data_IF_903588787356
#
_entry.id   IF_903588787356
#
_cell.length_a   1.000
_cell.length_b   1.000
_cell.length_c   1.000
_cell.angle_alpha   90.00
_cell.angle_beta   90.00
_cell.angle_gamma   90.00
#
_symmetry.space_group_name_H-M   'P 1'
#
loop_
_entity.id
_entity.type
_entity.pdbx_description
1 polymer ?
#
# COMPACT_ATOMS: atom_id res chain seq x y z
N UNK A 1 -36.74 -3.92 18.26
CA UNK A 1 -36.13 -4.64 17.00
C UNK A 1 -36.24 -3.98 15.79
N UNK A 2 -37.20 -2.61 15.40
CA UNK A 2 -36.96 -2.13 14.75
C UNK A 2 -36.08 -0.46 14.55
N UNK A 3 -35.87 -0.26 15.43
CA UNK A 3 -35.36 1.22 15.42
C UNK A 3 -33.53 0.73 15.14
N UNK A 4 -33.11 -0.28 15.55
CA UNK A 4 -31.43 -0.18 15.19
C UNK A 4 -31.02 -0.61 13.71
N UNK A 5 -32.53 -1.36 13.40
CA UNK A 5 -32.77 -1.86 11.83
C UNK A 5 -33.05 -0.62 10.71
N UNK A 6 -33.76 -0.14 11.16
CA UNK A 6 -34.14 1.78 10.66
C UNK A 6 -33.08 2.40 10.57
N UNK A 7 -32.18 2.49 11.67
CA UNK A 7 -30.91 3.13 12.23
C UNK A 7 -29.41 2.99 10.63
N UNK A 8 -29.43 1.37 10.82
CA UNK A 8 -28.58 1.08 9.94
C UNK A 8 -29.35 1.36 8.53
N UNK A 9 -30.27 1.11 8.11
CA UNK A 9 -30.59 1.27 6.67
C UNK A 9 -30.42 2.68 6.37
N UNK A 10 -30.60 3.55 7.12
CA UNK A 10 -30.45 5.50 7.02
C UNK A 10 -28.85 5.40 6.49
N UNK A 11 -28.26 4.98 7.93
CA UNK A 11 -26.41 4.58 7.44
C UNK A 11 -25.99 4.07 6.46
N UNK A 12 -26.23 3.07 5.69
CA UNK A 12 -26.07 2.01 4.41
C UNK A 12 -26.44 3.63 3.24
N UNK A 13 -27.40 4.05 3.66
CA UNK A 13 -27.98 4.98 2.67
C UNK A 13 -27.47 6.04 2.61
N UNK A 14 -27.12 6.66 3.32
CA UNK A 14 -26.28 7.90 3.48
C UNK A 14 -24.51 7.39 3.15
N UNK A 15 -24.19 6.61 3.39
CA UNK A 15 -23.06 6.03 3.18
C UNK A 15 -23.03 5.63 1.37
N UNK A 16 -23.84 5.00 1.11
CA UNK A 16 -23.89 4.67 -0.46
C UNK A 16 -23.86 6.20 -1.23
N UNK A 17 -24.88 6.87 -0.75
CA UNK A 17 -24.77 8.32 -1.35
C UNK A 17 -23.36 8.82 -1.12
N UNK A 18 -22.52 8.68 -0.23
CA UNK A 18 -21.24 9.32 -0.10
C UNK A 18 -20.50 8.64 -0.68
N UNK A 19 -20.01 7.37 -0.84
CA UNK A 19 -19.51 6.79 -1.67
C UNK A 19 -19.43 6.78 -3.37
N UNK A 20 -20.72 7.24 -3.53
CA UNK A 20 -20.36 8.02 -5.07
C UNK A 20 -20.26 9.33 -5.74
N UNK A 21 -19.87 9.76 -4.30
CA UNK A 21 -18.96 11.48 -4.64
C UNK A 21 -17.55 11.04 -4.31
N UNK A 22 -17.34 10.32 -4.06
CA UNK A 22 -15.96 9.41 -3.64
C UNK A 22 -15.70 9.38 -4.73
N UNK A 23 -14.08 9.88 -5.87
CA UNK A 23 -13.71 9.61 -7.05
C UNK A 23 -13.22 8.35 -6.57
N UNK A 24 -13.48 7.01 -6.66
CA UNK A 24 -12.32 5.74 -6.63
C UNK A 24 -12.05 6.09 -7.85
N UNK A 25 -10.45 5.67 -7.87
CA UNK A 25 -9.82 5.38 -9.10
C UNK A 25 -9.67 3.79 -8.94
N UNK A 26 -9.87 2.93 -9.65
CA UNK A 26 -9.67 1.42 -9.72
C UNK A 26 -8.54 1.19 -9.86
N UNK A 27 -7.64 0.35 -8.97
CA UNK A 27 -6.33 0.21 -9.50
C UNK A 27 -6.40 -0.42 -10.97
N UNK A 28 -5.40 -0.01 -11.59
CA UNK A 28 -4.52 -0.72 -12.85
C UNK A 28 -4.15 -2.18 -12.81
N UNK A 29 -4.49 -3.64 -13.26
CA UNK A 29 -4.62 -4.84 -12.26
C UNK A 29 -3.60 -5.14 -14.07
N UNK A 30 -2.53 -5.94 -14.22
CA UNK A 30 -1.62 -6.31 -14.69
C UNK A 30 -1.45 -7.62 -14.39
N UNK A 31 -2.07 -8.53 -15.19
CA UNK A 31 -2.35 -10.03 -15.39
C UNK A 31 -1.25 -10.79 -16.64
N UNK A 32 0.02 -11.76 -15.66
CA UNK A 32 0.52 -12.72 -17.03
C UNK A 32 1.78 -13.13 -16.52
N UNK A 33 2.21 -13.99 -16.95
CA UNK A 33 3.38 -14.49 -16.69
C UNK A 33 4.80 -13.55 -16.52
N UNK A 34 5.26 -12.87 -15.66
CA UNK A 34 6.88 -12.16 -15.45
C UNK A 34 6.47 -10.98 -15.70
N UNK A 35 4.67 -10.59 -15.69
CA UNK A 35 3.99 -9.13 -15.18
C UNK A 35 5.20 -8.41 -14.58
N UNK A 36 5.91 -8.85 -13.38
CA UNK A 36 6.51 -7.93 -12.54
C UNK A 36 7.48 -7.50 -13.34
N UNK A 37 8.39 -7.95 -14.09
CA UNK A 37 9.28 -7.56 -15.22
C UNK A 37 8.62 -5.89 -15.79
N UNK A 38 7.76 -5.53 -15.59
CA UNK A 38 6.75 -4.21 -16.16
C UNK A 38 6.71 -3.59 -15.39
N UNK A 39 7.37 -3.06 -13.95
CA UNK A 39 7.44 -2.33 -12.78
C UNK A 39 8.34 -0.98 -12.91
N UNK A 40 9.17 -1.60 -13.50
CA UNK A 40 10.12 0.01 -14.13
C UNK A 40 9.36 0.45 -15.03
N UNK A 41 9.04 0.20 -16.06
CA UNK A 41 8.53 0.88 -16.97
C UNK A 41 6.92 1.39 -16.67
N UNK A 42 6.27 0.79 -15.65
CA UNK A 42 5.10 1.21 -14.70
C UNK A 42 5.51 3.01 -14.01
N UNK A 43 7.11 2.31 -13.18
CA UNK A 43 7.56 3.80 -12.75
C UNK A 43 7.73 4.74 -13.56
N UNK A 44 8.20 4.43 -14.24
CA UNK A 44 8.79 5.73 -15.01
C UNK A 44 7.27 6.54 -15.94
N UNK A 45 6.09 5.77 -16.14
CA UNK A 45 5.13 6.30 -17.28
C UNK A 45 4.75 7.06 -15.89
N UNK A 46 4.59 6.84 -14.37
CA UNK A 46 3.92 7.78 -13.58
C UNK A 46 4.81 8.80 -13.19
N UNK A 47 6.13 8.49 -13.45
CA UNK A 47 7.45 9.93 -13.18
C UNK A 47 7.69 9.49 -11.93
N UNK A 48 8.09 8.23 -11.41
CA UNK A 48 8.48 8.02 -10.21
C UNK A 48 10.17 7.11 -10.03
N UNK A 49 11.12 7.45 -9.24
CA UNK A 49 12.10 6.63 -9.51
C UNK A 49 12.95 6.42 -8.19
N UNK A 50 12.13 6.86 -7.28
CA UNK A 50 13.07 6.39 -6.23
C UNK A 50 11.97 5.75 -4.84
N UNK A 51 11.96 4.09 -5.64
CA UNK A 51 10.83 3.10 -4.89
C UNK A 51 11.63 2.62 -3.90
N UNK A 52 10.35 2.78 -2.22
CA UNK A 52 10.76 1.56 -1.58
C UNK A 52 9.88 0.42 -1.30
N UNK A 53 10.34 -0.74 -1.49
CA UNK A 53 10.22 -2.17 -1.72
C UNK A 53 9.85 -2.58 -0.91
N UNK A 54 8.70 -2.93 -0.22
CA UNK A 54 8.22 -3.07 0.80
C UNK A 54 7.97 -5.09 1.21
N UNK A 55 8.57 -5.88 1.91
CA UNK A 55 8.51 -7.10 1.70
C UNK A 55 8.47 -7.43 2.86
N UNK A 56 8.61 -8.79 2.81
CA UNK A 56 9.01 -9.60 4.58
C UNK A 56 10.47 -10.72 3.91
N UNK A 57 11.13 -11.26 5.53
CA UNK A 57 12.31 -11.83 5.18
C UNK A 57 12.56 -13.26 4.29
N UNK A 58 11.00 -13.56 3.96
CA UNK A 58 11.41 -14.64 3.21
C UNK A 58 11.29 -14.28 1.51
N UNK A 59 10.46 -13.54 1.26
CA UNK A 59 10.81 -13.20 0.22
C UNK A 59 11.88 -12.18 -0.24
N UNK A 60 12.50 -11.35 0.62
CA UNK A 60 13.90 -10.88 0.77
C UNK A 60 15.24 -11.72 0.15
N UNK A 61 14.74 -13.04 0.14
CA UNK A 61 16.00 -13.63 0.31
C UNK A 61 15.86 -14.88 -1.43
N UNK A 62 14.86 -14.58 -2.11
CA UNK A 62 14.88 -14.94 -3.33
C UNK A 62 14.98 -14.31 -4.60
N UNK A 63 15.70 -15.44 -5.32
CA UNK A 63 16.27 -14.37 -6.46
C UNK A 63 15.48 -13.28 -7.17
N UNK A 64 13.68 -13.65 -6.94
CA UNK A 64 12.66 -12.51 -7.60
C UNK A 64 12.88 -11.13 -7.31
N UNK A 65 13.37 -10.97 -6.08
CA UNK A 65 13.89 -9.48 -5.36
C UNK A 65 14.91 -9.40 -5.89
N UNK A 66 16.21 -9.64 -6.11
CA UNK A 66 17.05 -9.40 -6.68
C UNK A 66 16.89 -8.84 -8.56
N UNK A 67 16.44 -9.94 -8.97
CA UNK A 67 16.17 -9.66 -10.38
C UNK A 67 15.87 -7.83 -10.40
N UNK A 68 14.18 -7.78 -9.63
CA UNK A 68 13.64 -6.97 -9.70
C UNK A 68 14.27 -5.27 -9.17
N UNK A 69 15.21 -5.76 -8.72
CA UNK A 69 16.17 -4.67 -7.72
C UNK A 69 17.18 -4.18 -8.49
N UNK A 70 17.67 -4.74 -9.65
CA UNK A 70 18.77 -4.92 -10.21
C UNK A 70 18.31 -3.84 -11.47
N UNK A 71 16.72 -4.14 -11.94
CA UNK A 71 16.25 -3.40 -12.68
C UNK A 71 15.40 -2.22 -12.35
N UNK A 72 15.49 -1.70 -11.46
CA UNK A 72 15.24 -0.74 -10.48
C UNK A 72 16.13 0.81 -10.67
N UNK A 73 16.10 1.59 -10.69
CA UNK A 73 17.14 2.75 -10.25
C UNK A 73 18.28 2.34 -9.00
N UNK A 74 19.26 2.86 -9.00
CA UNK A 74 19.89 2.72 -7.86
C UNK A 74 19.81 3.79 -6.48
N UNK A 75 18.20 4.52 -6.80
CA UNK A 75 17.88 5.01 -5.63
C UNK A 75 16.91 4.52 -4.75
N UNK A 76 16.43 3.17 -5.67
CA UNK A 76 15.59 2.29 -4.69
C UNK A 76 16.05 1.75 -3.54
N UNK A 77 15.06 1.54 -2.64
CA UNK A 77 15.22 0.82 -1.55
C UNK A 77 14.72 -0.34 -0.68
N UNK A 78 15.17 -1.09 -0.13
CA UNK A 78 14.10 -2.70 0.21
C UNK A 78 14.18 -2.29 1.56
N UNK A 79 12.89 -2.71 2.29
CA UNK A 79 12.36 -2.80 3.55
C UNK A 79 12.16 -4.07 3.46
N UNK A 80 13.05 -5.51 4.19
CA UNK A 80 12.61 -7.10 3.58
C UNK A 80 12.55 -7.48 5.16
N UNK A 81 11.98 -6.77 6.14
CA UNK A 81 11.84 -7.20 7.88
C UNK A 81 10.48 -7.36 8.24
N UNK A 82 9.36 -7.17 7.28
CA UNK A 82 8.08 -6.98 7.49
C UNK A 82 7.54 -8.38 8.66
N UNK A 83 7.29 -8.28 9.69
CA UNK A 83 6.52 -9.40 10.27
C UNK A 83 4.97 -9.42 10.31
N UNK A 84 4.51 -10.73 10.45
CA UNK A 84 3.37 -11.05 10.49
C UNK A 84 2.77 -9.71 11.78
N UNK A 85 1.77 -9.26 11.36
CA UNK A 85 0.98 -8.09 12.42
C UNK A 85 1.27 -7.14 12.68
N UNK A 86 2.10 -6.59 11.37
CA UNK A 86 3.18 -5.16 11.34
C UNK A 86 2.51 -4.22 12.65
N UNK A 87 3.81 -3.44 13.66
CA UNK A 87 3.18 -2.64 14.67
C UNK A 87 3.28 -1.46 14.10
N UNK A 88 2.96 0.09 14.78
CA UNK A 88 2.94 1.05 14.56
C UNK A 88 4.55 1.30 14.94
N UNK A 89 5.31 0.87 15.47
CA UNK A 89 6.70 1.11 15.89
C UNK A 89 7.34 0.58 14.18
N UNK A 90 6.69 -0.25 13.82
CA UNK A 90 7.34 -0.84 12.33
C UNK A 90 7.37 0.26 11.13
N UNK A 91 5.92 0.60 11.12
CA UNK A 91 5.68 1.57 9.98
C UNK A 91 6.37 3.05 10.44
N UNK A 92 6.50 3.72 11.59
CA UNK A 92 7.37 4.46 12.08
C UNK A 92 8.90 4.43 11.50
N UNK A 93 9.60 3.47 12.03
CA UNK A 93 10.90 2.96 11.19
C UNK A 93 10.79 2.93 9.78
N UNK A 94 9.85 2.06 9.18
CA UNK A 94 9.65 2.34 7.27
C UNK A 94 9.64 3.80 6.86
N UNK A 95 8.62 4.72 7.67
CA UNK A 95 8.67 6.07 7.43
C UNK A 95 9.95 6.60 7.24
N UNK A 96 10.74 6.32 8.70
CA UNK A 96 11.73 7.00 8.62
C UNK A 96 13.30 6.65 7.40
N UNK A 97 13.08 5.60 7.01
CA UNK A 97 13.95 5.12 5.96
C UNK A 97 13.47 5.70 4.50
N UNK A 98 12.16 5.51 3.98
CA UNK A 98 11.13 6.37 3.45
C UNK A 98 11.63 8.24 3.12
N UNK A 99 11.61 8.60 4.37
CA UNK A 99 12.38 10.11 4.65
C UNK A 99 13.55 10.33 4.13
N UNK A 100 14.80 8.97 4.81
CA UNK A 100 15.92 9.51 4.59
C UNK A 100 16.54 9.41 3.23
N UNK A 101 15.84 8.37 2.54
CA UNK A 101 16.06 8.06 0.98
C UNK A 101 15.55 9.00 -0.18
N UNK A 102 14.74 10.06 0.25
CA UNK A 102 13.86 10.57 -0.46
C UNK A 102 12.92 9.75 -1.60
N UNK A 103 12.03 8.61 -0.64
CA UNK A 103 11.61 7.85 -1.75
C UNK A 103 10.31 8.70 -1.94
N UNK A 104 9.67 8.00 -3.10
CA UNK A 104 8.60 9.04 -3.76
C UNK A 104 7.38 7.83 -4.43
N UNK A 105 7.92 6.29 -3.93
CA UNK A 105 6.58 5.87 -4.50
C UNK A 105 6.86 4.41 -3.61
N UNK A 106 6.01 3.46 -3.34
CA UNK A 106 5.98 1.74 -3.21
C UNK A 106 5.46 1.08 -3.60
N UNK A 107 6.69 0.38 -3.31
CA UNK A 107 6.31 -1.48 -4.43
C UNK A 107 5.95 -2.26 -2.96
N UNK A 108 5.09 -3.00 -3.17
CA UNK A 108 4.61 -3.68 -1.16
C UNK A 108 4.56 -5.30 -2.46
N UNK A 109 5.39 -6.03 -2.00
CA UNK A 109 5.56 -7.72 -2.47
C UNK A 109 5.03 -8.31 -1.43
N UNK A 110 4.27 -9.15 -1.43
CA UNK A 110 4.25 -10.18 -0.54
C UNK A 110 2.74 -10.76 -0.16
N UNK A 111 2.33 -11.01 0.67
CA UNK A 111 1.27 -11.70 1.65
C UNK A 111 0.28 -10.24 2.45
N UNK A 112 -0.66 -10.55 2.63
CA UNK A 112 -1.64 -9.25 3.60
C UNK A 112 -0.76 -8.65 4.55
N UNK A 113 0.24 -9.19 5.13
CA UNK A 113 1.23 -8.49 6.29
C UNK A 113 1.90 -7.47 5.53
N UNK A 114 2.37 -7.80 4.43
CA UNK A 114 3.24 -7.20 3.82
C UNK A 114 2.00 -5.91 3.13
N UNK A 115 1.21 -6.01 2.10
CA UNK A 115 0.56 -5.07 1.82
C UNK A 115 -0.03 -3.89 2.98
N UNK A 116 -0.42 -4.83 4.21
CA UNK A 116 -1.03 -3.93 5.09
C UNK A 116 0.17 -2.58 5.64
N UNK A 117 1.48 -3.41 5.63
CA UNK A 117 2.10 -2.64 6.15
C UNK A 117 2.47 -1.50 5.07
N UNK A 118 2.57 -1.86 4.11
CA UNK A 118 3.15 -0.75 3.15
C UNK A 118 1.75 -0.12 2.56
N UNK A 119 0.83 -0.12 3.31
CA UNK A 119 -0.66 0.79 3.00
C UNK A 119 -0.54 1.54 3.93
N UNK A 120 -0.37 1.32 5.35
CA UNK A 120 -0.05 1.97 6.55
C UNK A 120 1.06 2.85 6.03
N UNK A 121 2.26 2.64 5.62
CA UNK A 121 3.04 3.46 5.59
C UNK A 121 2.68 4.37 4.49
N UNK A 122 2.05 3.73 3.17
CA UNK A 122 1.91 5.18 2.96
C UNK A 122 0.46 6.49 3.01
N UNK A 123 -0.11 5.82 3.89
CA UNK A 123 -1.13 6.54 4.85
C UNK A 123 -0.23 7.65 5.64
N UNK A 124 1.05 7.16 6.68
CA UNK A 124 1.78 7.86 7.23
C UNK A 124 2.39 8.72 6.42
N UNK A 125 2.83 8.63 5.12
CA UNK A 125 3.81 9.75 3.90
C UNK A 125 2.50 10.68 3.70
N UNK A 126 1.33 10.04 3.28
CA UNK A 126 0.55 11.25 2.91
C UNK A 126 -0.01 12.19 4.08
N UNK A 127 -0.35 11.67 5.05
CA UNK A 127 -0.11 12.28 6.76
C UNK A 127 0.69 12.71 7.80
N UNK A 128 1.76 12.68 7.46
CA UNK A 128 2.79 13.57 8.37
C UNK A 128 2.15 14.32 9.27
N UNK A 129 0.94 14.77 9.52
CA UNK A 129 0.54 15.65 10.37
C UNK A 129 -0.47 14.56 11.75
N UNK A 130 -0.25 13.61 11.24
CA UNK A 130 -1.18 12.41 12.09
C UNK A 130 -0.32 11.41 12.37
N UNK A 131 -0.71 10.95 13.56
CA UNK A 131 -0.37 9.47 14.18
C UNK A 131 -1.16 8.47 13.60
N UNK A 132 -0.30 7.43 13.14
CA UNK A 132 -1.33 6.19 12.53
C UNK A 132 -2.52 5.82 13.37
N UNK A 133 -2.63 5.93 14.61
CA UNK A 133 -3.80 5.68 15.14
C UNK A 133 -5.06 6.76 15.17
N UNK A 134 -4.73 7.67 14.87
CA UNK A 134 -5.74 8.65 14.78
C UNK A 134 -6.80 8.73 12.81
N UNK A 135 -5.49 7.99 12.42
CA UNK A 135 -6.13 7.08 11.06
C UNK A 135 -6.52 6.56 10.79
N UNK A 136 -6.97 5.73 11.58
CA UNK A 136 -7.50 4.06 12.27
C UNK A 136 -9.48 4.19 11.62
N UNK A 137 -9.70 3.62 10.33
CA UNK A 137 -10.88 3.88 10.07
C UNK A 137 -10.88 4.51 8.79
N UNK A 138 -12.12 3.97 8.20
CA UNK A 138 -12.46 4.76 7.00
C UNK A 138 -12.22 6.16 6.62
N UNK A 139 -11.60 6.49 5.38
CA UNK A 139 -11.84 7.87 4.89
C UNK A 139 -10.65 9.02 5.70
N UNK A 140 -10.01 8.50 6.61
CA UNK A 140 -8.95 8.99 7.74
C UNK A 140 -8.10 9.77 7.19
N UNK A 141 -7.41 9.13 5.93
CA UNK A 141 -6.13 9.74 5.12
C UNK A 141 -6.72 10.90 4.46
N UNK A 142 -7.64 10.69 3.62
CA UNK A 142 -8.50 12.08 3.16
C UNK A 142 -7.13 12.80 2.25
N UNK A 143 -5.78 12.00 2.10
CA UNK A 143 -4.97 13.07 1.17
C UNK A 143 -4.50 11.74 0.18
N UNK A 144 -3.89 12.59 -1.52
CA UNK A 144 -3.41 11.62 -2.13
C UNK A 144 -2.35 10.91 -1.41
N UNK A 145 -2.13 9.33 -1.58
CA UNK A 145 -1.17 8.57 -0.73
C UNK A 145 -0.03 8.85 -2.24
N UNK A 146 1.47 7.94 -1.86
CA UNK A 146 2.57 8.57 -2.59
C UNK A 146 2.04 6.81 -3.92
N UNK A 147 2.19 6.87 -5.36
CA UNK A 147 2.39 5.88 -6.35
C UNK A 147 2.42 4.68 -5.62
N UNK A 148 2.22 3.59 -5.60
CA UNK A 148 1.76 2.64 -4.69
C UNK A 148 1.32 1.38 -6.05
N UNK A 149 2.42 -0.18 -6.01
CA UNK A 149 2.26 -1.16 -6.63
C UNK A 149 2.46 -2.13 -6.05
N UNK A 150 1.17 -2.65 -5.84
CA UNK A 150 0.95 -4.09 -5.44
C UNK A 150 1.03 -5.39 -6.03
N UNK A 151 2.28 -6.20 -5.66
CA UNK A 151 2.18 -7.47 -6.20
C UNK A 151 2.05 -8.59 -4.99
N UNK A 152 1.05 -9.09 -4.95
CA UNK A 152 0.51 -10.14 -4.17
C UNK A 152 1.16 -11.20 -4.39
N UNK A 153 1.71 -11.78 -3.75
CA UNK A 153 2.00 -13.17 -3.19
C UNK A 153 1.51 -14.41 -3.04
N UNK A 154 0.36 -14.03 -2.28
CA UNK A 154 -0.40 -15.12 -1.63
C UNK A 154 -1.71 -14.64 -2.66
N UNK A 155 -2.74 -16.11 -2.83
CA UNK A 155 -4.16 -16.23 -3.06
C UNK A 155 -4.92 -15.63 -1.99
N UNK A 156 -6.45 -15.13 -2.28
CA UNK A 156 -7.78 -15.31 -1.42
C UNK A 156 -7.07 -13.84 -0.16
N UNK A 157 -6.48 -13.16 0.01
CA UNK A 157 -5.74 -11.91 1.21
C UNK A 157 -6.74 -10.76 0.50
N UNK A 158 -6.67 -11.06 -0.82
CA UNK A 158 -7.62 -9.15 -0.79
C UNK A 158 -7.15 -8.14 -0.60
N UNK A 159 -6.23 -7.91 0.07
CA UNK A 159 -5.56 -6.84 0.68
C UNK A 159 -4.69 -6.01 -0.32
N UNK A 160 -4.79 -6.59 -2.01
CA UNK A 160 -4.41 -5.44 -2.38
C UNK A 160 -5.17 -4.82 -3.28
N UNK A 161 -6.86 -5.28 -2.86
CA UNK A 161 -7.97 -4.28 -3.31
C UNK A 161 -8.39 -3.77 -2.54
N UNK A 162 -8.14 -3.41 -0.94
CA UNK A 162 -8.47 -3.08 0.27
C UNK A 162 -8.35 -1.61 0.39
N UNK A 163 -9.56 -0.79 0.52
CA UNK A 163 -9.66 0.63 0.64
C UNK A 163 -8.76 0.84 2.25
N UNK A 164 -7.55 1.62 2.54
CA UNK A 164 -6.90 1.52 3.50
C UNK A 164 -7.18 3.22 4.12
#
# INVERSE_FOLDING_TARGET
MGLKKAYCRVYQWIYNIGMKVVKWKEPERLEGVDSFHSIPEILEQAGVWAPMIVTGPRIGKTGFLKDLYNDLSERSVIYDQVHPDPTISQIEEMYQIYQDHDCDSIIAIGGGSNMDAAKALAARVARPDKSLQDMKGQLKVGRQVPFFVAVPTTAGTGSETTIA
#
